data_IF_373937474088
#
_entry.id   IF_373937474088
#
_cell.length_a   1.000
_cell.length_b   1.000
_cell.length_c   1.000
_cell.angle_alpha   90.00
_cell.angle_beta   90.00
_cell.angle_gamma   90.00
#
_symmetry.space_group_name_H-M   'P 1'
#
loop_
_entity.id
_entity.type
_entity.pdbx_description
1 polymer ?
#
# COMPACT_ATOMS: atom_id res chain seq x y z
N UNK A 1 -35.23 -12.80 -23.49
CA UNK A 1 -35.62 -11.31 -23.72
C UNK A 1 -34.72 -10.29 -23.39
N UNK A 2 -33.57 -9.65 -24.17
CA UNK A 2 -33.60 -8.24 -25.76
C UNK A 2 -32.79 -8.28 -26.03
N UNK A 3 -32.68 -8.72 -27.40
CA UNK A 3 -31.31 -8.21 -28.17
C UNK A 3 -31.51 -6.61 -28.34
N UNK A 4 -30.03 -6.47 -28.14
CA UNK A 4 -29.68 -4.85 -28.33
C UNK A 4 -28.19 -5.03 -29.53
N UNK A 5 -28.46 -4.69 -30.64
CA UNK A 5 -27.68 -4.76 -31.70
C UNK A 5 -27.97 -2.86 -31.92
N UNK A 6 -26.50 -2.58 -31.73
CA UNK A 6 -26.12 -1.03 -32.68
C UNK A 6 -25.37 -1.24 -33.16
N UNK A 7 -25.20 -0.89 -34.42
CA UNK A 7 -24.12 -0.71 -35.68
C UNK A 7 -23.63 0.60 -35.19
N UNK A 8 -22.36 0.52 -35.40
CA UNK A 8 -21.38 2.33 -35.50
C UNK A 8 -21.83 2.46 -37.12
N UNK A 9 -22.43 3.46 -37.22
CA UNK A 9 -22.48 3.86 -38.53
C UNK A 9 -21.47 5.49 -39.10
N UNK A 10 -20.75 5.62 -39.55
CA UNK A 10 -19.51 6.50 -40.14
C UNK A 10 -20.70 7.41 -40.49
N UNK A 11 -20.68 8.75 -40.57
CA UNK A 11 -21.12 10.04 -41.48
C UNK A 11 -20.03 11.20 -40.49
N UNK A 12 -19.11 11.42 -41.55
CA UNK A 12 -18.75 12.82 -41.11
C UNK A 12 -19.51 14.07 -41.81
N UNK A 13 -19.04 15.42 -40.97
CA UNK A 13 -19.63 16.11 -41.86
C UNK A 13 -18.90 16.98 -41.02
N UNK A 14 -18.81 18.68 -41.82
CA UNK A 14 -17.99 19.40 -41.93
C UNK A 14 -18.52 20.81 -41.25
N UNK A 15 -17.46 21.40 -40.47
CA UNK A 15 -17.28 23.16 -40.18
C UNK A 15 -18.36 23.90 -40.09
N UNK A 16 -18.23 25.02 -39.30
CA UNK A 16 -18.23 26.59 -39.17
C UNK A 16 -19.01 27.03 -38.14
N UNK A 17 -18.22 28.22 -37.86
CA UNK A 17 -19.10 29.12 -37.08
C UNK A 17 -19.69 29.14 -35.60
N UNK A 18 -19.39 30.28 -34.87
CA UNK A 18 -19.97 30.90 -34.17
C UNK A 18 -19.64 30.98 -32.20
N UNK A 19 -19.51 32.54 -32.26
CA UNK A 19 -19.17 32.92 -30.86
C UNK A 19 -20.29 32.13 -29.95
N UNK A 20 -19.76 32.18 -28.69
CA UNK A 20 -20.47 32.88 -27.39
C UNK A 20 -19.58 32.51 -26.20
N UNK A 21 -19.53 33.26 -25.07
CA UNK A 21 -19.54 32.39 -23.62
C UNK A 21 -18.87 30.76 -23.22
N UNK A 22 -17.70 30.61 -23.20
CA UNK A 22 -17.09 29.79 -22.34
C UNK A 22 -17.30 29.87 -21.04
N UNK A 23 -18.49 29.58 -20.07
CA UNK A 23 -18.27 29.13 -18.76
C UNK A 23 -18.09 27.91 -19.35
N UNK A 24 -16.53 27.72 -18.55
CA UNK A 24 -15.70 26.02 -18.43
C UNK A 24 -16.29 25.62 -16.95
N UNK A 25 -17.38 24.83 -17.18
CA UNK A 25 -18.20 23.66 -16.51
C UNK A 25 -17.25 22.51 -16.47
N UNK A 26 -15.93 22.37 -15.66
CA UNK A 26 -15.59 20.92 -15.59
C UNK A 26 -16.58 19.55 -15.04
N UNK A 27 -16.69 18.88 -16.37
CA UNK A 27 -17.29 17.48 -16.77
C UNK A 27 -16.80 16.50 -15.55
N UNK A 28 -16.85 16.67 -14.64
CA UNK A 28 -16.46 15.72 -13.61
C UNK A 28 -16.76 13.81 -13.63
N UNK A 29 -15.90 12.90 -14.08
CA UNK A 29 -16.29 11.77 -14.41
C UNK A 29 -16.95 10.96 -13.57
N UNK A 30 -18.34 10.75 -13.35
CA UNK A 30 -19.01 10.10 -12.34
C UNK A 30 -18.14 7.97 -12.51
N UNK A 31 -16.91 8.03 -11.74
CA UNK A 31 -16.83 6.77 -11.36
C UNK A 31 -15.05 6.76 -11.26
N UNK A 32 -14.70 7.58 -10.34
CA UNK A 32 -13.13 7.51 -9.53
C UNK A 32 -13.47 7.57 -7.81
N UNK A 33 -13.66 6.20 -7.69
CA UNK A 33 -14.07 5.80 -5.84
C UNK A 33 -12.76 6.06 -5.29
N UNK A 34 -13.06 7.45 -4.53
CA UNK A 34 -11.49 7.74 -3.75
C UNK A 34 -11.95 6.76 -2.71
N UNK A 35 -10.53 6.32 -2.47
CA UNK A 35 -10.37 5.20 -0.79
C UNK A 35 -11.14 5.81 0.30
N UNK A 36 -11.40 7.31 0.34
CA UNK A 36 -12.36 8.19 0.97
C UNK A 36 -13.74 6.89 1.85
N UNK A 37 -14.13 6.84 0.85
CA UNK A 37 -15.41 5.97 0.68
C UNK A 37 -15.69 4.57 1.09
N UNK A 38 -14.54 4.04 1.18
CA UNK A 38 -13.93 2.63 1.54
C UNK A 38 -13.51 2.75 3.16
N UNK A 39 -13.45 3.90 3.67
CA UNK A 39 -12.65 4.14 4.89
C UNK A 39 -13.65 3.73 6.09
N UNK A 40 -12.86 2.74 7.00
CA UNK A 40 -13.37 3.19 8.39
C UNK A 40 -12.93 4.38 9.03
N UNK A 41 -13.86 5.21 9.36
CA UNK A 41 -12.86 6.72 9.78
C UNK A 41 -12.73 6.03 11.41
N UNK A 42 -13.74 5.57 11.56
CA UNK A 42 -13.62 5.52 13.29
C UNK A 42 -12.44 4.30 13.85
N UNK A 43 -12.14 3.86 12.75
CA UNK A 43 -10.57 2.83 12.83
C UNK A 43 -9.02 3.65 12.61
N UNK A 44 -9.09 4.79 12.14
CA UNK A 44 -7.95 5.64 11.58
C UNK A 44 -7.33 5.86 12.96
N UNK A 45 -6.20 5.52 13.48
CA UNK A 45 -5.24 5.18 14.29
C UNK A 45 -3.99 5.74 13.93
N UNK A 46 -4.10 6.37 12.87
CA UNK A 46 -2.33 7.54 12.37
C UNK A 46 -2.69 7.41 11.13
N UNK A 47 -0.98 7.96 10.60
CA UNK A 47 -0.93 8.50 9.35
C UNK A 47 0.22 8.29 8.90
N UNK A 48 1.03 7.36 7.90
CA UNK A 48 2.33 7.08 7.21
C UNK A 48 2.64 8.94 6.30
N UNK A 49 2.58 9.57 7.11
CA UNK A 49 3.89 10.99 6.52
C UNK A 49 5.17 10.86 6.82
N UNK A 50 5.86 9.69 7.18
CA UNK A 50 7.40 10.10 8.28
C UNK A 50 8.05 9.57 6.95
N UNK A 51 8.84 10.24 6.52
CA UNK A 51 10.51 9.94 5.33
C UNK A 51 11.56 8.87 6.18
N UNK A 52 11.15 7.16 5.98
CA UNK A 52 11.74 6.30 6.60
C UNK A 52 13.32 6.62 5.81
N UNK A 53 14.01 7.53 5.63
CA UNK A 53 15.08 8.08 5.30
C UNK A 53 15.80 8.86 6.32
N UNK A 54 14.97 8.98 7.27
CA UNK A 54 15.34 9.26 8.76
C UNK A 54 15.83 8.46 9.79
N UNK A 55 15.21 7.28 9.47
CA UNK A 55 15.37 5.95 10.21
C UNK A 55 16.91 5.36 10.72
N UNK A 56 17.48 5.42 9.04
CA UNK A 56 18.63 5.03 9.15
C UNK A 56 18.68 3.96 7.41
N UNK A 57 19.90 4.73 7.06
CA UNK A 57 20.45 3.76 5.42
C UNK A 57 19.87 2.57 5.44
N UNK A 58 19.34 2.09 5.96
CA UNK A 58 19.13 0.40 6.00
C UNK A 58 18.56 0.34 4.71
N UNK A 59 19.33 -0.88 3.92
CA UNK A 59 18.12 -1.53 2.62
C UNK A 59 17.87 -2.80 3.15
N UNK A 60 16.52 -3.20 2.40
CA UNK A 60 16.07 -4.41 2.66
C UNK A 60 16.80 -5.45 2.29
N UNK A 61 17.25 -7.06 2.43
CA UNK A 61 17.99 -7.74 2.12
C UNK A 61 16.86 -8.89 1.55
N UNK A 62 17.99 -10.24 0.94
CA UNK A 62 17.12 -11.15 0.77
C UNK A 62 16.67 -11.52 2.24
N UNK A 63 15.50 -12.57 2.21
CA UNK A 63 15.64 -13.67 3.09
C UNK A 63 16.15 -14.86 2.56
N UNK A 64 16.71 -15.27 3.77
CA UNK A 64 17.68 -17.11 3.59
C UNK A 64 16.71 -17.89 3.40
N UNK A 65 16.52 -19.10 2.20
CA UNK A 65 15.96 -19.67 2.07
C UNK A 65 14.37 -19.77 1.59
N UNK A 66 14.28 -18.41 1.08
CA UNK A 66 13.35 -18.03 0.21
C UNK A 66 13.62 -18.58 -1.24
N UNK A 67 12.05 -19.57 -1.67
CA UNK A 67 12.49 -20.35 -3.05
C UNK A 67 11.56 -19.24 -4.14
N UNK A 68 10.89 -18.13 -3.64
CA UNK A 68 9.90 -17.58 -5.00
C UNK A 68 11.23 -16.32 -4.85
N UNK A 69 12.19 -15.49 -4.51
CA UNK A 69 12.72 -14.54 -4.72
C UNK A 69 11.83 -13.20 -3.94
N UNK A 70 11.02 -13.35 -3.70
CA UNK A 70 9.87 -11.87 -3.56
C UNK A 70 9.50 -11.87 -2.47
N UNK A 71 10.69 -12.57 -1.03
CA UNK A 71 10.60 -12.13 0.19
C UNK A 71 12.08 -11.41 0.65
N UNK A 72 11.49 -10.28 1.07
CA UNK A 72 12.45 -9.03 1.48
C UNK A 72 12.66 -8.68 3.15
N UNK A 73 13.92 -8.83 3.92
CA UNK A 73 13.69 -8.37 5.08
C UNK A 73 14.74 -7.10 5.50
N UNK A 74 13.91 -6.52 6.19
CA UNK A 74 14.46 -5.08 7.01
C UNK A 74 14.75 -5.44 8.53
N UNK A 75 16.66 -5.28 8.78
CA UNK A 75 16.44 -5.60 10.82
C UNK A 75 16.33 -4.16 11.30
N UNK A 76 15.76 -3.81 12.29
CA UNK A 76 15.91 -2.45 13.15
C UNK A 76 16.19 -2.74 14.55
N UNK A 77 16.60 -1.34 15.31
CA UNK A 77 16.68 -1.51 16.60
C UNK A 77 15.73 -0.14 16.61
N UNK A 78 14.65 0.05 17.43
CA UNK A 78 14.13 1.43 17.86
C UNK A 78 13.08 1.48 18.41
N UNK A 79 12.48 2.70 19.01
CA UNK A 79 11.25 2.71 19.41
C UNK A 79 10.14 3.54 17.84
N UNK A 80 10.43 3.60 17.42
CA UNK A 80 9.86 4.07 16.44
C UNK A 80 8.32 3.92 15.90
N UNK A 81 7.86 3.96 15.46
CA UNK A 81 6.27 2.92 15.15
C UNK A 81 6.75 2.98 13.58
N UNK A 82 7.00 1.82 12.87
CA UNK A 82 7.34 1.32 11.82
C UNK A 82 5.92 2.21 10.94
N UNK A 83 4.98 1.98 11.34
CA UNK A 83 3.55 2.50 10.12
C UNK A 83 3.19 3.44 9.76
N UNK A 84 3.98 4.38 10.54
CA UNK A 84 4.25 5.64 10.25
C UNK A 84 5.46 6.41 9.23
N UNK A 85 5.81 5.22 8.32
CA UNK A 85 6.84 5.22 7.55
C UNK A 85 7.10 4.26 6.38
N UNK A 86 5.72 3.58 6.36
CA UNK A 86 5.45 2.46 5.41
C UNK A 86 5.43 3.19 3.92
N UNK A 87 4.78 4.29 3.57
CA UNK A 87 4.26 5.02 2.65
C UNK A 87 5.53 5.30 1.96
N UNK A 88 6.91 5.98 2.45
CA UNK A 88 7.71 6.70 2.33
C UNK A 88 9.10 5.03 2.35
N UNK A 89 8.69 3.88 3.05
CA UNK A 89 9.39 2.56 2.79
C UNK A 89 9.10 1.97 1.16
N UNK A 90 7.74 1.88 1.08
CA UNK A 90 7.55 1.35 -0.41
C UNK A 90 7.85 1.92 -1.40
N UNK A 91 7.71 3.28 -1.74
CA UNK A 91 7.72 3.58 -2.59
C UNK A 91 9.33 3.54 -2.80
N UNK A 92 10.64 3.74 -2.07
CA UNK A 92 11.68 3.60 -2.00
C UNK A 92 12.66 1.75 -2.57
N UNK A 93 11.83 0.92 -1.42
CA UNK A 93 12.27 -0.02 -1.13
C UNK A 93 11.35 -1.35 -2.14
N UNK A 94 10.07 -1.22 -2.19
CA UNK A 94 9.24 -2.62 -2.79
C UNK A 94 9.26 -2.41 -3.94
N UNK A 95 8.77 -3.47 -4.59
CA UNK A 95 8.53 -3.97 -6.20
C UNK A 95 7.40 -4.57 -5.81
N UNK A 96 6.58 -4.80 -7.13
CA UNK A 96 5.18 -5.56 -6.96
C UNK A 96 5.72 -6.58 -6.49
N UNK A 97 4.48 -7.43 -6.04
CA UNK A 97 4.51 -8.80 -5.18
C UNK A 97 5.24 -9.03 -4.48
N UNK A 98 6.32 -7.98 -4.11
CA UNK A 98 7.47 -8.41 -2.87
C UNK A 98 6.55 -8.55 -1.54
N UNK A 99 7.24 -9.10 -0.94
CA UNK A 99 6.63 -9.05 0.61
C UNK A 99 7.60 -8.85 1.47
N UNK A 100 7.34 -7.68 2.32
CA UNK A 100 8.80 -7.23 3.19
C UNK A 100 8.47 -7.64 4.81
N UNK A 101 9.79 -7.63 5.22
CA UNK A 101 9.40 -8.23 6.98
C UNK A 101 10.55 -7.25 7.98
N UNK A 102 10.05 -6.64 8.27
CA UNK A 102 10.34 -5.58 9.10
C UNK A 102 10.37 -5.63 10.76
N UNK A 103 11.58 -6.30 11.03
CA UNK A 103 12.14 -6.76 12.02
C UNK A 103 12.53 -5.83 13.24
N UNK A 104 12.07 -5.44 14.42
CA UNK A 104 12.59 -4.85 15.49
C UNK A 104 12.87 -5.46 16.58
N UNK A 105 13.84 -5.77 16.99
CA UNK A 105 14.04 -5.87 18.30
C UNK A 105 13.84 -5.38 19.31
N UNK A 106 13.85 -4.15 19.39
CA UNK A 106 13.46 -3.40 20.40
C UNK A 106 11.94 -3.34 20.94
N UNK A 107 11.27 -3.49 19.99
CA UNK A 107 9.54 -3.80 20.24
C UNK A 107 9.25 -5.42 19.94
N UNK A 108 10.41 -6.19 20.11
CA UNK A 108 10.13 -7.34 19.53
C UNK A 108 9.09 -7.93 18.92
N UNK A 109 9.12 -7.41 17.46
CA UNK A 109 7.62 -7.75 16.54
C UNK A 109 8.45 -7.47 15.03
N UNK A 110 7.81 -8.29 14.38
CA UNK A 110 7.95 -8.05 12.99
C UNK A 110 6.63 -7.64 12.20
N UNK A 111 6.96 -6.47 11.65
CA UNK A 111 5.94 -6.08 10.72
C UNK A 111 5.91 -7.23 9.04
N UNK A 112 4.66 -7.57 8.75
CA UNK A 112 4.72 -7.95 7.54
C UNK A 112 4.11 -6.90 6.72
N UNK A 113 5.14 -6.10 5.31
CA UNK A 113 4.49 -5.42 4.13
C UNK A 113 4.03 -5.88 3.12
N UNK A 114 3.17 -5.92 2.46
CA UNK A 114 2.50 -6.39 1.35
C UNK A 114 1.88 -5.37 0.64
N UNK A 115 1.88 -4.83 -0.94
CA UNK A 115 1.07 -3.79 -1.70
C UNK A 115 -0.12 -4.98 -2.55
N UNK A 116 -0.78 -4.27 -2.40
CA UNK A 116 -1.67 -4.88 -3.20
C UNK A 116 -3.00 -3.89 -3.89
N UNK A 117 -3.24 -4.27 -4.52
CA UNK A 117 -4.62 -2.81 -5.89
C UNK A 117 -4.09 -1.21 -5.42
N UNK A 118 -3.23 -1.00 -4.70
CA UNK A 118 -2.75 0.30 -4.74
C UNK A 118 -2.62 0.62 -2.94
N UNK A 119 -2.95 -0.18 -1.98
CA UNK A 119 -3.25 -0.29 -1.17
C UNK A 119 -1.99 -0.98 -0.17
N UNK A 120 -1.23 -0.50 1.21
CA UNK A 120 -0.56 -1.55 2.16
C UNK A 120 -0.57 -2.05 2.63
N UNK A 121 -0.90 -3.52 3.19
CA UNK A 121 -1.46 -4.36 4.34
C UNK A 121 -0.37 -4.71 5.21
N UNK A 122 -0.14 -4.33 6.60
CA UNK A 122 0.74 -4.57 7.37
C UNK A 122 0.03 -5.33 8.61
N UNK A 123 0.52 -6.30 8.92
CA UNK A 123 0.77 -7.28 9.58
C UNK A 123 1.70 -7.05 11.09
N UNK A 124 1.50 -6.35 12.23
CA UNK A 124 2.20 -6.57 13.34
C UNK A 124 2.20 -7.76 13.82
N UNK A 125 3.35 -9.10 13.90
CA UNK A 125 3.71 -10.09 14.96
C UNK A 125 4.57 -9.82 15.75
N UNK A 126 4.45 -10.40 16.83
CA UNK A 126 5.62 -11.24 17.86
C UNK A 126 6.49 -11.45 17.02
N UNK A 127 7.52 -11.37 17.49
CA UNK A 127 8.94 -11.54 16.87
C UNK A 127 9.35 -13.05 17.60
N UNK A 128 9.60 -13.91 16.61
CA UNK A 128 10.33 -14.99 17.34
C UNK A 128 11.93 -15.22 16.90
N UNK A 129 12.42 -15.88 18.41
CA UNK A 129 13.76 -15.76 18.09
C UNK A 129 14.53 -16.57 16.84
N UNK A 130 15.56 -15.67 16.31
CA UNK A 130 15.91 -15.77 14.97
C UNK A 130 15.11 -16.46 13.32
N UNK A 131 13.73 -15.82 13.65
CA UNK A 131 13.11 -16.17 12.76
C UNK A 131 13.76 -15.42 11.19
N UNK A 132 14.47 -13.71 11.67
CA UNK A 132 14.90 -13.43 10.01
C UNK A 132 15.94 -13.78 9.43
N UNK A 133 16.45 -15.62 10.07
CA UNK A 133 17.72 -16.61 9.62
C UNK A 133 16.97 -17.12 8.34
N UNK A 134 15.46 -17.37 9.02
CA UNK A 134 14.77 -18.29 7.65
C UNK A 134 13.28 -18.13 7.25
N UNK A 135 13.12 -18.25 5.84
CA UNK A 135 11.80 -18.07 4.78
C UNK A 135 10.74 -18.92 5.42
N UNK A 136 11.08 -19.70 6.36
CA UNK A 136 9.90 -21.13 7.12
C UNK A 136 10.01 -20.04 8.49
N UNK A 137 10.81 -19.65 9.08
CA UNK A 137 10.67 -19.05 10.13
C UNK A 137 9.89 -17.31 10.13
N UNK A 138 10.72 -16.66 9.18
CA UNK A 138 10.03 -15.09 9.39
C UNK A 138 8.61 -14.86 9.33
N UNK A 139 8.37 -14.00 10.07
CA UNK A 139 6.77 -13.69 10.29
C UNK A 139 5.86 -14.83 11.24
N UNK A 140 6.41 -15.57 11.83
CA UNK A 140 5.85 -16.73 12.54
C UNK A 140 5.13 -16.80 13.89
N UNK A 141 5.42 -15.58 14.23
CA UNK A 141 4.86 -15.59 15.72
C UNK A 141 3.29 -14.79 15.48
N UNK A 142 3.16 -14.59 16.95
CA UNK A 142 1.31 -14.39 16.95
C UNK A 142 0.63 -12.82 16.24
N UNK A 143 -0.01 -13.24 15.81
CA UNK A 143 -0.87 -11.33 15.45
C UNK A 143 -1.12 -10.80 16.27
N UNK A 144 -0.34 -9.28 16.30
CA UNK A 144 -0.76 -8.73 17.10
C UNK A 144 -2.27 -7.63 16.54
N UNK A 145 -1.98 -7.15 15.28
CA UNK A 145 -2.61 -6.30 14.65
C UNK A 145 -2.31 -5.95 13.17
N UNK A 146 -3.47 -5.60 12.58
CA UNK A 146 -3.56 -5.43 11.14
C UNK A 146 -4.01 -4.49 10.87
N UNK A 147 -3.67 -3.67 9.84
CA UNK A 147 -3.35 -2.51 9.45
C UNK A 147 -3.64 -2.39 7.88
N UNK A 148 -4.22 -1.36 6.95
CA UNK A 148 -4.56 -0.90 6.39
C UNK A 148 -3.85 0.34 6.21
N UNK A 149 -2.87 0.45 5.22
CA UNK A 149 -2.50 2.06 5.12
C UNK A 149 -2.69 2.59 3.52
N UNK A 150 -3.74 4.04 3.36
CA UNK A 150 -3.98 4.38 2.92
C UNK A 150 -3.02 5.43 1.43
N UNK A 151 -3.54 5.10 0.22
CA UNK A 151 -2.34 6.30 -0.62
C UNK A 151 -2.47 8.01 -0.16
N UNK A 152 -3.19 8.46 0.40
CA UNK A 152 -3.47 9.44 1.32
C UNK A 152 -2.31 9.57 2.97
N UNK A 153 -2.50 8.71 3.55
CA UNK A 153 -1.38 8.27 4.19
C UNK A 153 -2.14 7.76 5.53
N UNK A 154 -3.68 7.96 5.33
CA UNK A 154 -4.58 6.97 6.87
C UNK A 154 -3.93 5.60 7.07
N UNK A 155 -4.09 5.79 8.25
CA UNK A 155 -3.77 3.79 8.54
C UNK A 155 -5.29 4.00 9.33
N UNK A 156 -5.70 2.74 9.02
CA UNK A 156 -6.38 2.02 9.33
C UNK A 156 -6.46 0.75 10.18
N UNK A 157 -7.04 0.24 11.81
CA UNK A 157 -6.52 -0.97 12.14
C UNK A 157 -8.10 -1.78 11.99
N UNK A 158 -7.17 -2.91 11.38
CA UNK A 158 -8.70 -3.83 11.05
C UNK A 158 -8.61 -5.27 11.78
N UNK A 159 -8.22 -5.12 12.02
CA UNK A 159 -7.93 -6.59 13.38
C UNK A 159 -7.02 -6.38 14.61
#
# INVERSE_FOLDING_TARGET
MKKLWVLLLMVGLLAACGSDDSKTEATGNPNESTWDDVKDHDRIVGVSDKDFSKLKKMKPGKVRNDTTGKAKKLVMSGNEDVLEYLLSYEKKNMKDDEVHYIINFTTNTTTIVNKMSGLLYADVKEYVDKEEHDAKAIGSGMLLKSYIIYPDGDIEEVE
#
